data_IF_260442473276
#
_entry.id   IF_260442473276
#
_cell.length_a   1.000
_cell.length_b   1.000
_cell.length_c   1.000
_cell.angle_alpha   90.00
_cell.angle_beta   90.00
_cell.angle_gamma   90.00
#
_symmetry.space_group_name_H-M   'P 1'
#
loop_
_entity.id
_entity.type
_entity.pdbx_description
1 polymer ?
#
# COMPACT_ATOMS: atom_id res chain seq x y z
N UNK A 1 -24.78 -17.86 -37.25
CA UNK A 1 -25.93 -17.14 -37.14
C UNK A 1 -26.24 -17.69 -35.53
N UNK A 2 -25.36 -17.39 -34.53
CA UNK A 2 -25.76 -18.39 -33.26
C UNK A 2 -25.85 -17.21 -32.06
N UNK A 3 -26.47 -16.96 -31.47
CA UNK A 3 -26.52 -16.12 -30.08
C UNK A 3 -26.03 -16.77 -28.64
N UNK A 4 -25.22 -16.29 -28.33
CA UNK A 4 -24.50 -16.46 -27.12
C UNK A 4 -24.95 -15.74 -25.67
N UNK A 5 -25.45 -16.52 -24.88
CA UNK A 5 -26.10 -15.75 -23.79
C UNK A 5 -24.65 -16.04 -22.50
N UNK A 6 -25.31 -14.72 -21.83
CA UNK A 6 -24.49 -14.44 -20.60
C UNK A 6 -25.40 -14.37 -19.29
N UNK A 7 -25.17 -15.29 -18.25
CA UNK A 7 -25.65 -15.13 -17.05
C UNK A 7 -24.89 -13.91 -16.20
N UNK A 8 -25.70 -13.17 -15.56
CA UNK A 8 -25.78 -12.87 -13.93
C UNK A 8 -25.01 -11.65 -13.48
N UNK A 9 -25.71 -10.43 -13.17
CA UNK A 9 -25.41 -9.42 -12.60
C UNK A 9 -26.33 -9.05 -11.61
N UNK A 10 -25.86 -9.24 -10.22
CA UNK A 10 -26.92 -9.30 -9.73
C UNK A 10 -26.85 -7.54 -8.43
N UNK A 11 -28.19 -6.79 -9.28
CA UNK A 11 -28.21 -5.80 -9.07
C UNK A 11 -28.45 -5.40 -7.39
N UNK A 12 -27.47 -5.35 -6.44
CA UNK A 12 -28.14 -4.32 -5.21
C UNK A 12 -29.11 -3.55 -5.03
N UNK A 13 -29.97 -3.10 -4.82
CA UNK A 13 -30.68 -2.39 -4.81
C UNK A 13 -31.15 -1.64 -3.14
N UNK A 14 -30.86 -0.78 -2.28
CA UNK A 14 -31.18 -0.29 -0.93
C UNK A 14 -31.55 0.81 -0.72
N UNK A 15 -32.41 1.00 0.14
CA UNK A 15 -33.52 1.66 -0.36
C UNK A 15 -33.18 2.84 0.07
N UNK A 16 -33.97 4.16 -0.74
CA UNK A 16 -34.55 5.62 -0.19
C UNK A 16 -35.31 5.93 1.11
N UNK A 17 -34.84 6.92 2.02
CA UNK A 17 -35.51 7.01 3.26
C UNK A 17 -35.51 8.50 3.14
N UNK A 18 -36.72 9.52 3.96
CA UNK A 18 -36.84 10.28 2.99
C UNK A 18 -36.06 11.68 4.10
N UNK A 19 -36.39 12.68 3.54
CA UNK A 19 -35.77 14.45 3.74
C UNK A 19 -37.31 14.70 4.06
N UNK A 20 -36.63 15.76 5.20
CA UNK A 20 -37.74 16.64 5.83
C UNK A 20 -37.14 17.61 6.11
N UNK A 21 -37.56 18.37 5.20
CA UNK A 21 -37.50 20.15 5.21
C UNK A 21 -38.11 20.59 6.28
N UNK A 22 -37.99 21.30 7.48
CA UNK A 22 -38.54 22.38 8.07
C UNK A 22 -37.63 23.34 8.17
N UNK A 23 -38.71 24.54 8.17
CA UNK A 23 -38.14 26.37 7.43
C UNK A 23 -37.95 26.77 9.16
N UNK A 24 -36.80 27.55 8.95
CA UNK A 24 -36.59 29.54 9.09
C UNK A 24 -36.88 29.33 11.10
N UNK A 25 -35.63 30.13 11.12
CA UNK A 25 -35.71 31.05 12.47
C UNK A 25 -34.89 31.72 12.91
N UNK A 26 -34.93 33.47 12.38
CA UNK A 26 -33.65 34.00 13.05
C UNK A 26 -33.85 34.57 14.34
N UNK A 27 -32.73 34.34 14.98
CA UNK A 27 -32.78 35.34 16.51
C UNK A 27 -31.51 34.98 17.02
N UNK A 28 -31.19 36.37 18.04
CA UNK A 28 -29.61 37.00 18.31
C UNK A 28 -29.40 36.02 19.88
N UNK A 29 -28.24 36.16 20.36
CA UNK A 29 -27.41 36.60 21.24
C UNK A 29 -27.86 36.59 22.72
N UNK A 30 -26.83 36.30 23.92
CA UNK A 30 -25.63 35.19 24.47
C UNK A 30 -26.49 35.03 25.90
N UNK A 31 -25.23 34.96 26.72
CA UNK A 31 -25.31 34.32 28.06
C UNK A 31 -25.24 33.21 28.53
N UNK A 32 -24.48 32.31 29.12
CA UNK A 32 -23.36 32.66 30.20
C UNK A 32 -23.11 31.05 30.74
N UNK A 33 -21.85 31.29 31.67
CA UNK A 33 -21.05 30.58 32.81
C UNK A 33 -22.11 29.42 33.07
N UNK A 34 -21.33 28.40 33.00
CA UNK A 34 -21.42 26.94 33.89
C UNK A 34 -20.11 26.13 34.01
N UNK A 35 -19.16 26.66 35.04
CA UNK A 35 -18.32 25.15 35.33
C UNK A 35 -19.67 24.37 36.45
N UNK A 36 -18.86 22.82 36.00
CA UNK A 36 -19.13 22.28 36.33
C UNK A 36 -18.21 20.65 36.61
N UNK A 37 -17.17 20.92 36.82
CA UNK A 37 -16.30 20.01 37.60
C UNK A 37 -17.14 19.07 38.83
N UNK A 38 -17.66 17.78 38.04
CA UNK A 38 -17.71 16.46 38.82
C UNK A 38 -16.87 15.39 38.63
N UNK A 39 -16.20 15.31 40.32
CA UNK A 39 -14.88 14.52 40.77
C UNK A 39 -15.68 12.64 40.68
N UNK A 40 -15.61 11.90 39.96
CA UNK A 40 -16.16 10.56 39.59
C UNK A 40 -15.28 9.84 40.70
N UNK A 41 -15.67 9.76 41.92
CA UNK A 41 -15.24 8.85 43.21
C UNK A 41 -15.30 7.44 42.78
N UNK A 42 -13.90 6.78 42.87
CA UNK A 42 -13.99 4.98 42.83
C UNK A 42 -13.52 4.63 44.27
N UNK A 43 -14.26 3.91 44.62
CA UNK A 43 -13.94 2.88 45.81
C UNK A 43 -13.51 1.35 45.68
N UNK A 44 -12.48 0.89 45.83
CA UNK A 44 -12.31 -0.07 46.73
C UNK A 44 -11.90 -1.36 46.16
N UNK A 45 -10.80 -1.50 45.40
CA UNK A 45 -9.77 -2.56 45.06
C UNK A 45 -9.25 -3.40 46.17
N UNK A 46 -9.39 -4.50 46.60
CA UNK A 46 -7.99 -5.04 47.36
C UNK A 46 -6.84 -5.20 46.86
N UNK A 47 -5.55 -5.59 46.84
CA UNK A 47 -4.31 -5.69 46.25
C UNK A 47 -4.22 -7.01 47.14
N UNK A 48 -4.45 -8.35 46.68
CA UNK A 48 -4.01 -9.78 47.44
C UNK A 48 -2.42 -9.74 47.05
N UNK A 49 -1.30 -9.99 48.05
CA UNK A 49 0.20 -10.27 47.09
C UNK A 49 0.57 -11.39 48.17
N UNK A 50 0.62 -12.48 47.75
CA UNK A 50 1.25 -13.66 48.40
C UNK A 50 2.76 -14.06 47.96
N UNK A 51 3.72 -14.24 48.98
CA UNK A 51 5.07 -14.13 48.91
C UNK A 51 5.01 -15.53 48.44
N UNK A 52 6.74 -15.67 47.36
CA UNK A 52 7.63 -16.61 47.77
C UNK A 52 9.05 -16.28 47.41
N UNK A 53 9.79 -17.08 48.53
CA UNK A 53 11.21 -16.76 48.85
C UNK A 53 11.51 -17.83 48.00
N UNK A 54 13.31 -17.56 48.78
CA UNK A 54 14.44 -18.32 48.60
C UNK A 54 15.07 -18.66 47.37
N UNK A 55 16.37 -18.21 47.14
CA UNK A 55 17.78 -18.58 48.39
C UNK A 55 19.27 -18.32 47.46
N UNK A 56 20.18 -17.78 48.23
CA UNK A 56 20.98 -16.95 47.70
C UNK A 56 22.07 -18.24 47.59
N UNK A 57 23.64 -17.90 47.97
CA UNK A 57 24.66 -18.88 47.01
C UNK A 57 25.48 -19.99 47.68
N UNK A 58 26.49 -20.28 47.68
CA UNK A 58 28.19 -19.68 47.40
C UNK A 58 28.65 -20.89 46.71
N UNK A 59 30.55 -20.71 46.39
CA UNK A 59 31.14 -21.40 45.67
C UNK A 59 32.28 -22.01 46.04
N UNK A 60 33.82 -22.73 45.93
CA UNK A 60 34.25 -22.53 44.64
C UNK A 60 35.33 -23.80 45.10
N UNK A 61 36.11 -24.38 43.86
CA UNK A 61 37.72 -24.45 44.16
C UNK A 61 38.12 -25.57 42.68
N UNK A 62 39.40 -25.04 42.43
CA UNK A 62 40.77 -25.29 41.58
C UNK A 62 41.06 -27.03 41.54
N UNK A 63 41.60 -27.38 40.08
CA UNK A 63 42.84 -28.07 40.13
C UNK A 63 43.31 -28.50 39.01
N UNK A 64 44.04 -27.51 38.03
CA UNK A 64 45.28 -28.15 37.28
C UNK A 64 45.10 -29.48 36.15
N UNK A 65 45.54 -28.33 34.80
CA UNK A 65 46.64 -28.55 33.76
C UNK A 65 46.85 -30.40 33.76
N UNK A 66 47.51 -30.88 32.00
CA UNK A 66 47.52 -29.87 31.19
C UNK A 66 47.51 -30.92 29.35
N UNK A 67 47.39 -29.61 28.32
CA UNK A 67 47.91 -30.46 26.73
C UNK A 67 46.99 -30.85 25.94
N UNK A 68 47.69 -30.22 24.96
CA UNK A 68 47.77 -30.66 23.42
C UNK A 68 46.06 -29.91 22.43
N UNK A 69 46.68 -28.88 21.61
CA UNK A 69 46.68 -28.69 20.71
C UNK A 69 45.89 -29.64 19.28
N UNK A 70 44.82 -28.88 19.22
CA UNK A 70 44.19 -28.92 17.91
C UNK A 70 43.93 -27.93 17.54
N UNK A 71 43.76 -27.48 15.98
CA UNK A 71 43.43 -26.30 15.42
C UNK A 71 42.00 -26.26 15.12
N UNK A 72 41.04 -25.45 15.43
CA UNK A 72 39.83 -25.19 14.23
C UNK A 72 39.55 -23.44 14.10
N UNK A 73 39.85 -23.05 12.69
CA UNK A 73 39.55 -22.10 12.44
C UNK A 73 38.77 -20.91 12.77
N UNK A 74 39.02 -19.78 12.96
CA UNK A 74 37.95 -18.84 13.22
C UNK A 74 36.88 -18.39 12.00
N UNK A 75 35.65 -18.53 12.46
CA UNK A 75 35.03 -18.00 11.65
C UNK A 75 35.20 -16.42 11.63
N UNK A 76 35.34 -15.55 10.67
CA UNK A 76 35.22 -14.32 10.69
C UNK A 76 33.59 -14.10 10.51
N UNK A 77 33.43 -13.25 12.02
CA UNK A 77 32.12 -12.31 12.47
C UNK A 77 32.17 -11.38 11.17
N UNK A 78 30.48 -11.47 11.25
CA UNK A 78 30.04 -10.92 10.01
C UNK A 78 29.89 -8.96 10.35
N UNK A 79 30.75 -8.36 11.23
CA UNK A 79 30.84 -7.50 11.69
C UNK A 79 31.71 -6.33 11.20
N UNK A 80 32.58 -6.97 9.95
CA UNK A 80 33.83 -6.00 9.37
C UNK A 80 33.54 -5.64 8.05
N UNK A 81 32.11 -5.93 7.16
CA UNK A 81 32.18 -5.26 5.95
C UNK A 81 32.02 -4.01 5.57
N UNK A 82 32.01 -2.87 6.73
CA UNK A 82 31.52 -1.77 6.92
C UNK A 82 32.51 -0.54 6.71
N UNK A 83 34.08 -1.05 6.58
CA UNK A 83 35.06 0.07 6.35
C UNK A 83 36.28 -0.25 5.55
N UNK A 84 36.25 -0.09 4.09
CA UNK A 84 37.30 -0.39 3.46
C UNK A 84 36.65 0.36 2.18
N UNK A 85 36.27 1.38 1.76
CA UNK A 85 36.98 2.01 1.10
C UNK A 85 38.06 2.13 -0.02
N UNK A 86 37.50 2.69 -1.16
CA UNK A 86 38.39 3.74 -2.12
C UNK A 86 39.36 2.75 -3.02
N UNK A 87 39.68 3.08 -3.62
CA UNK A 87 40.31 2.73 -5.09
C UNK A 87 40.85 1.50 -6.14
N UNK A 88 39.96 0.83 -7.12
CA UNK A 88 40.12 0.17 -8.47
C UNK A 88 39.75 1.18 -9.28
N UNK A 89 39.81 2.20 -10.00
CA UNK A 89 40.20 2.40 -11.47
C UNK A 89 40.89 2.09 -12.51
N UNK A 90 40.17 1.44 -13.85
CA UNK A 90 40.53 0.92 -14.79
C UNK A 90 40.73 -0.16 -14.53
N UNK A 91 40.06 -1.24 -15.67
CA UNK A 91 40.19 -1.86 -16.45
C UNK A 91 38.93 -2.75 -16.56
N UNK A 92 37.43 -2.31 -16.98
CA UNK A 92 36.69 -3.60 -17.72
C UNK A 92 37.21 -2.91 -19.40
N UNK A 93 37.36 -4.44 -19.40
CA UNK A 93 38.11 -4.48 -21.30
C UNK A 93 36.93 -4.59 -21.65
N UNK A 94 37.62 -4.04 -23.39
CA UNK A 94 36.68 -3.70 -24.55
C UNK A 94 36.43 -5.38 -24.59
N UNK A 95 35.63 -6.20 -24.07
CA UNK A 95 35.51 -7.49 -24.41
C UNK A 95 33.62 -6.90 -25.70
N UNK A 96 34.07 -6.49 -26.31
CA UNK A 96 33.27 -6.77 -27.72
C UNK A 96 31.75 -7.32 -27.51
N UNK A 97 30.93 -6.33 -27.00
CA UNK A 97 29.87 -6.27 -27.41
C UNK A 97 29.01 -6.36 -28.57
N UNK A 98 28.24 -7.08 -29.49
CA UNK A 98 27.65 -6.86 -31.07
C UNK A 98 26.96 -5.26 -30.70
N UNK A 99 27.41 -4.63 -31.79
CA UNK A 99 26.31 -3.32 -31.25
C UNK A 99 25.04 -3.54 -31.66
N UNK A 100 23.74 -3.73 -30.61
CA UNK A 100 22.49 -4.20 -30.65
C UNK A 100 21.91 -3.34 -31.88
N UNK A 101 21.46 -4.01 -32.84
CA UNK A 101 20.57 -3.32 -34.12
C UNK A 101 19.70 -2.56 -33.28
N UNK A 102 19.45 -1.18 -34.05
CA UNK A 102 18.63 -0.19 -33.66
C UNK A 102 17.03 -0.92 -33.81
N UNK A 103 16.24 -0.34 -32.98
CA UNK A 103 14.83 -0.43 -33.17
C UNK A 103 14.13 -1.47 -32.93
N UNK A 104 14.47 -2.63 -31.98
CA UNK A 104 14.01 -3.22 -31.97
C UNK A 104 12.23 -2.75 -32.28
N UNK A 105 11.36 -3.52 -33.05
CA UNK A 105 10.09 -3.23 -33.49
C UNK A 105 9.61 -3.88 -32.51
N UNK A 106 9.08 -2.59 -30.98
CA UNK A 106 8.12 -2.74 -30.05
C UNK A 106 6.96 -4.24 -30.58
N UNK A 107 6.37 -5.07 -29.87
CA UNK A 107 5.25 -5.90 -29.98
C UNK A 107 3.69 -4.84 -30.23
N UNK A 108 3.38 -5.10 -31.42
CA UNK A 108 2.07 -4.90 -30.96
C UNK A 108 1.05 -5.15 -29.85
N UNK A 109 0.43 -3.77 -29.50
CA UNK A 109 -0.47 -4.37 -28.42
C UNK A 109 -2.08 -4.72 -28.61
N UNK A 110 -2.14 -5.92 -27.84
CA UNK A 110 -2.74 -7.02 -27.92
C UNK A 110 -4.30 -6.01 -27.63
N UNK A 111 -4.73 -5.23 -26.95
CA UNK A 111 -5.80 -4.39 -26.69
C UNK A 111 -5.75 -2.80 -27.59
N UNK A 112 -6.95 -2.20 -27.06
CA UNK A 112 -7.34 -1.02 -27.14
C UNK A 112 -7.01 0.13 -26.10
N UNK A 113 -5.95 0.61 -26.26
CA UNK A 113 -5.52 1.68 -25.20
C UNK A 113 -6.53 2.20 -24.39
N UNK A 114 -7.67 2.26 -24.73
CA UNK A 114 -8.78 2.82 -23.54
C UNK A 114 -9.23 1.48 -22.71
N UNK A 115 -9.20 0.51 -23.38
CA UNK A 115 -9.60 -0.62 -22.47
C UNK A 115 -8.25 -1.02 -21.37
N UNK A 116 -6.71 -0.87 -22.18
CA UNK A 116 -5.82 -0.77 -21.17
C UNK A 116 -5.65 0.01 -19.65
N UNK A 117 -6.19 1.26 -20.02
CA UNK A 117 -6.36 2.37 -18.91
C UNK A 117 -7.46 2.22 -17.95
N UNK A 118 -8.66 1.47 -18.23
CA UNK A 118 -9.71 1.37 -17.98
C UNK A 118 -9.16 0.81 -16.15
N UNK A 119 -8.69 -0.30 -16.08
CA UNK A 119 -8.63 -0.73 -14.36
C UNK A 119 -7.60 0.38 -14.06
N UNK A 120 -6.40 1.05 -14.82
CA UNK A 120 -5.11 1.97 -13.69
C UNK A 120 -6.50 2.96 -13.37
N UNK A 121 -7.06 3.19 -14.24
CA UNK A 121 -8.25 4.84 -13.76
C UNK A 121 -8.98 4.29 -12.38
N UNK A 122 -9.33 3.19 -12.60
CA UNK A 122 -10.61 2.61 -11.45
C UNK A 122 -9.18 2.27 -10.18
N UNK A 123 -8.39 1.90 -10.54
CA UNK A 123 -7.56 1.77 -9.38
C UNK A 123 -7.07 3.00 -8.58
N UNK A 124 -6.97 3.91 -9.37
CA UNK A 124 -6.24 5.29 -9.03
C UNK A 124 -7.64 5.93 -8.49
N UNK A 125 -8.21 5.86 -9.02
CA UNK A 125 -10.34 6.65 -8.29
C UNK A 125 -10.42 5.49 -6.86
N UNK A 126 -9.99 4.71 -6.76
CA UNK A 126 -10.28 3.80 -5.67
C UNK A 126 -9.29 4.23 -4.18
N UNK A 127 -7.73 4.97 -4.78
CA UNK A 127 -6.67 5.03 -3.72
C UNK A 127 -7.60 6.27 -3.55
N UNK A 128 -7.97 7.11 -3.87
CA UNK A 128 -8.55 8.42 -3.55
C UNK A 128 -10.07 7.87 -2.78
N UNK A 129 -10.86 7.35 -3.05
CA UNK A 129 -12.08 6.68 -2.06
C UNK A 129 -11.24 6.41 -0.55
N UNK A 130 -10.61 5.78 -1.14
CA UNK A 130 -10.16 4.74 0.06
C UNK A 130 -9.29 5.99 1.19
N UNK A 131 -8.14 6.72 0.30
CA UNK A 131 -7.69 7.82 1.55
C UNK A 131 -9.07 9.01 2.37
N UNK A 132 -10.21 9.47 1.80
CA UNK A 132 -10.82 9.79 1.62
C UNK A 132 -11.33 9.24 2.67
N UNK A 133 -11.91 8.03 3.03
CA UNK A 133 -12.52 7.50 4.07
C UNK A 133 -12.06 6.88 5.24
N UNK A 134 -10.78 6.69 5.43
CA UNK A 134 -9.46 6.65 6.16
C UNK A 134 -9.39 8.24 7.01
N UNK A 135 -9.36 9.45 6.15
CA UNK A 135 -9.18 10.80 6.74
C UNK A 135 -11.10 10.90 7.43
N UNK A 136 -11.80 10.23 7.24
CA UNK A 136 -13.35 10.66 7.48
C UNK A 136 -13.56 9.58 8.54
N UNK A 137 -12.62 9.02 9.30
CA UNK A 137 -12.66 8.17 10.55
C UNK A 137 -13.85 6.63 10.14
N UNK A 138 -14.10 6.40 8.90
CA UNK A 138 -14.82 5.32 8.72
C UNK A 138 -14.43 3.72 8.78
N UNK A 139 -14.28 3.48 9.76
CA UNK A 139 -13.73 2.22 10.56
C UNK A 139 -14.09 0.91 10.04
N UNK A 140 -15.41 1.48 9.59
CA UNK A 140 -15.80 -0.15 8.54
C UNK A 140 -15.01 -0.39 7.34
N UNK A 141 -15.05 0.73 6.59
CA UNK A 141 -14.36 0.59 5.16
C UNK A 141 -12.48 0.56 5.87
N UNK A 142 -12.25 0.88 6.56
CA UNK A 142 -10.96 1.20 6.87
C UNK A 142 -10.53 -0.42 7.26
N UNK A 143 -10.76 -1.56 7.92
CA UNK A 143 -10.91 -2.47 8.44
C UNK A 143 -10.88 -3.50 6.76
N UNK A 144 -11.81 -3.24 5.86
CA UNK A 144 -11.58 -3.62 4.66
C UNK A 144 -10.74 -3.09 3.70
N UNK A 145 -9.93 -2.32 3.80
CA UNK A 145 -8.75 -1.65 3.03
C UNK A 145 -7.89 -2.77 2.16
N UNK A 146 -7.47 -3.82 3.32
CA UNK A 146 -6.54 -4.77 2.80
C UNK A 146 -7.73 -5.49 1.60
N UNK A 147 -8.99 -6.18 1.56
CA UNK A 147 -9.69 -6.21 0.75
C UNK A 147 -10.09 -5.94 -0.23
N UNK A 148 -10.01 -4.74 -0.18
CA UNK A 148 -10.74 -3.54 -1.14
C UNK A 148 -8.86 -3.62 -1.86
N UNK A 149 -8.19 -3.61 -1.43
CA UNK A 149 -6.89 -3.68 -2.16
C UNK A 149 -6.81 -4.55 -3.16
N UNK A 150 -6.72 -6.26 -2.19
CA UNK A 150 -6.60 -7.57 -2.69
C UNK A 150 -7.46 -7.74 -3.97
N UNK A 151 -9.30 -7.00 -3.87
CA UNK A 151 -9.70 -7.44 -5.12
C UNK A 151 -9.39 -6.14 -6.09
N UNK A 152 -8.91 -5.12 -6.35
CA UNK A 152 -8.10 -4.61 -7.06
C UNK A 152 -7.25 -4.72 -7.72
N UNK A 153 -6.43 -5.63 -7.31
CA UNK A 153 -5.08 -5.97 -7.60
C UNK A 153 -5.02 -7.16 -8.08
N UNK A 154 -6.02 -8.32 -7.92
CA UNK A 154 -6.35 -9.28 -8.62
C UNK A 154 -7.82 -9.71 -9.60
N UNK A 155 -8.42 -8.44 -9.27
CA UNK A 155 -9.51 -8.30 -10.11
C UNK A 155 -9.15 -7.30 -11.52
N UNK A 156 -8.15 -6.51 -11.58
CA UNK A 156 -7.70 -5.54 -12.87
C UNK A 156 -7.02 -5.48 -13.57
N UNK A 157 -5.77 -6.69 -13.34
CA UNK A 157 -4.77 -7.13 -13.84
C UNK A 157 -4.09 -6.14 -14.26
N UNK A 158 -3.59 -5.07 -13.01
CA UNK A 158 -2.91 -3.81 -13.07
C UNK A 158 -1.38 -3.76 -13.92
N UNK A 159 -1.11 -5.05 -13.39
CA UNK A 159 0.45 -4.89 -14.16
C UNK A 159 0.51 -5.33 -15.57
N UNK A 160 -0.64 -6.44 -16.15
CA UNK A 160 -0.96 -6.48 -17.55
C UNK A 160 -1.01 -5.06 -18.37
N UNK A 161 -1.90 -4.44 -17.82
CA UNK A 161 -2.72 -3.52 -18.31
C UNK A 161 -0.99 -2.22 -18.55
N UNK A 162 -0.56 -1.98 -17.56
CA UNK A 162 0.35 -0.99 -17.53
C UNK A 162 1.70 -1.58 -18.39
N UNK A 163 1.88 -2.67 -18.71
CA UNK A 163 2.74 -3.32 -20.22
C UNK A 163 1.89 -2.90 -21.36
N UNK A 164 0.83 -3.22 -21.62
CA UNK A 164 -0.42 -2.85 -22.67
C UNK A 164 -0.48 -1.77 -23.20
N UNK A 165 -0.05 -0.49 -22.03
CA UNK A 165 -0.15 1.30 -22.17
C UNK A 165 1.51 1.50 -22.65
N UNK A 166 2.55 0.97 -22.01
CA UNK A 166 3.72 0.87 -22.45
C UNK A 166 3.99 0.66 -24.12
N UNK A 167 3.34 -0.64 -24.31
CA UNK A 167 3.61 -0.71 -25.90
C UNK A 167 2.86 0.12 -26.40
N UNK A 168 2.16 0.87 -26.10
CA UNK A 168 1.11 2.44 -26.95
C UNK A 168 2.23 3.57 -27.34
N UNK A 169 3.29 3.82 -26.07
CA UNK A 169 4.19 4.89 -26.38
C UNK A 169 5.12 4.75 -27.77
N UNK A 170 5.25 5.30 -28.35
CA UNK A 170 6.57 5.61 -29.36
C UNK A 170 7.60 5.42 -28.99
N UNK A 171 7.72 6.73 -27.81
CA UNK A 171 9.10 6.90 -26.76
C UNK A 171 9.43 5.72 -26.26
N UNK A 172 11.00 5.56 -26.60
CA UNK A 172 11.50 4.41 -25.42
C UNK A 172 11.61 4.95 -24.48
N UNK A 173 11.75 5.51 -23.59
CA UNK A 173 12.29 6.28 -22.23
C UNK A 173 11.24 6.48 -21.67
N UNK A 174 9.77 6.80 -22.13
CA UNK A 174 8.84 6.92 -21.62
C UNK A 174 7.91 5.79 -21.09
N UNK A 175 7.74 4.93 -22.01
CA UNK A 175 7.34 3.53 -21.77
C UNK A 175 8.37 2.79 -20.81
N UNK A 176 9.37 2.99 -20.37
CA UNK A 176 10.41 2.26 -19.86
C UNK A 176 9.94 3.05 -18.47
N UNK A 177 10.23 4.50 -18.43
CA UNK A 177 9.30 5.03 -17.35
C UNK A 177 7.74 4.28 -16.86
N UNK A 178 7.18 4.17 -17.70
CA UNK A 178 5.70 3.89 -17.46
C UNK A 178 5.56 2.73 -16.77
N UNK A 179 6.70 1.37 -17.45
CA UNK A 179 6.60 0.65 -16.38
C UNK A 179 7.48 0.52 -14.87
N UNK A 180 8.49 1.39 -14.71
CA UNK A 180 8.76 1.43 -13.67
C UNK A 180 8.00 2.25 -12.42
N UNK A 181 7.32 2.96 -12.81
CA UNK A 181 6.53 3.65 -12.13
C UNK A 181 5.03 3.12 -12.00
N UNK A 182 4.77 1.80 -12.70
CA UNK A 182 3.87 1.35 -12.74
C UNK A 182 3.94 0.29 -12.19
N UNK A 183 5.47 -0.70 -11.99
CA UNK A 183 5.83 -1.36 -10.81
C UNK A 183 5.79 -0.83 -9.48
N UNK A 184 6.38 0.14 -9.22
CA UNK A 184 6.31 1.07 -7.93
C UNK A 184 5.18 1.21 -7.98
N UNK A 185 3.95 1.30 -8.76
CA UNK A 185 2.65 1.50 -7.96
C UNK A 185 2.10 0.24 -7.04
N UNK A 186 1.87 -0.67 -7.96
CA UNK A 186 2.21 -2.22 -7.79
C UNK A 186 2.68 -2.65 -6.58
N UNK A 187 3.78 -2.28 -6.15
CA UNK A 187 4.16 -2.79 -5.00
C UNK A 187 4.28 -1.89 -3.82
N UNK A 188 3.67 -0.55 -3.86
CA UNK A 188 3.17 0.38 -3.24
C UNK A 188 1.64 0.03 -2.23
N UNK A 189 0.87 -1.09 -3.36
CA UNK A 189 -0.04 -1.57 -3.29
C UNK A 189 -0.34 -2.29 -2.48
N UNK A 190 1.08 -3.50 -2.81
CA UNK A 190 1.16 -4.77 -2.17
C UNK A 190 1.34 -4.69 -1.05
N UNK A 191 2.32 -3.65 -0.84
CA UNK A 191 3.04 -3.32 0.29
C UNK A 191 1.57 -3.60 1.45
N UNK A 192 0.95 -2.40 0.79
CA UNK A 192 -0.33 -2.43 2.08
C UNK A 192 -0.76 -3.93 2.46
N UNK A 193 -1.19 -4.78 1.55
CA UNK A 193 -1.99 -6.09 1.55
C UNK A 193 -1.26 -7.12 2.78
N UNK A 194 0.38 -6.84 2.34
CA UNK A 194 1.32 -7.61 3.07
C UNK A 194 1.57 -7.54 4.59
N UNK A 195 1.39 -6.00 4.83
CA UNK A 195 2.11 -5.29 6.28
C UNK A 195 0.99 -5.78 7.07
N UNK A 196 1.87 -6.38 8.17
CA UNK A 196 1.00 -7.19 9.35
C UNK A 196 0.04 -6.10 9.51
N UNK A 197 -1.14 -6.31 10.04
CA UNK A 197 -1.69 -5.24 10.70
C UNK A 197 -1.48 -4.96 12.14
N UNK A 198 -1.31 -4.17 12.53
CA UNK A 198 -1.05 -3.87 14.16
C UNK A 198 -2.53 -3.54 14.31
N UNK A 199 -3.31 -4.33 15.12
CA UNK A 199 -4.57 -3.93 15.46
C UNK A 199 -4.27 -4.00 17.15
N UNK A 200 -4.94 -2.92 17.71
CA UNK A 200 -5.18 -2.79 19.20
C UNK A 200 -6.00 -3.77 19.88
N UNK A 201 -5.85 -3.69 21.19
CA UNK A 201 -6.54 -4.48 22.31
C UNK A 201 -7.96 -4.27 21.93
N UNK A 202 -8.42 -3.30 21.40
CA UNK A 202 -9.75 -3.33 21.07
C UNK A 202 -10.36 -3.67 19.73
N UNK A 203 -9.40 -4.30 19.34
CA UNK A 203 -9.38 -4.58 17.36
C UNK A 203 -9.53 -3.71 16.49
N UNK A 204 -8.99 -2.44 17.33
CA UNK A 204 -9.14 -0.97 16.23
C UNK A 204 -7.57 -1.41 15.56
N UNK A 205 -7.72 -0.79 14.00
CA UNK A 205 -6.45 -0.11 13.51
C UNK A 205 -5.42 1.09 14.09
N UNK A 206 -4.54 0.61 14.32
CA UNK A 206 -3.65 1.41 15.01
C UNK A 206 -3.13 2.44 13.96
N UNK A 207 -3.20 3.80 14.78
CA UNK A 207 -2.94 5.36 13.53
C UNK A 207 -1.75 4.97 12.99
N UNK A 208 -0.71 4.23 13.14
CA UNK A 208 0.51 4.15 12.74
C UNK A 208 0.36 3.07 10.94
N UNK A 209 -0.77 2.02 11.09
CA UNK A 209 -1.31 1.38 10.43
C UNK A 209 -2.09 1.81 9.43
N UNK A 210 -3.15 3.13 9.87
CA UNK A 210 -3.95 4.38 8.50
C UNK A 210 -2.67 5.31 8.14
N UNK A 211 -1.83 5.62 8.84
CA UNK A 211 -0.59 6.56 8.67
C UNK A 211 0.23 5.76 7.39
N UNK A 212 0.41 4.69 7.41
CA UNK A 212 1.35 3.77 6.54
C UNK A 212 0.22 3.56 5.28
N UNK A 213 -0.96 3.09 5.14
CA UNK A 213 -2.20 2.57 4.59
C UNK A 213 -2.05 4.21 3.41
N UNK A 214 -2.58 5.15 3.96
CA UNK A 214 -2.98 6.61 3.72
C UNK A 214 -1.16 6.58 3.07
N UNK A 215 0.12 7.10 3.36
CA UNK A 215 1.08 6.97 2.66
C UNK A 215 1.55 6.44 1.47
N UNK A 216 1.23 4.92 1.35
CA UNK A 216 1.12 3.68 0.54
C UNK A 216 0.31 3.85 -0.49
N UNK A 217 -0.69 4.65 -0.43
CA UNK A 217 -2.04 4.64 -1.15
C UNK A 217 -1.39 6.17 -2.23
N UNK A 218 -1.49 7.23 -1.20
CA UNK A 218 -0.67 8.48 -1.93
C UNK A 218 0.32 8.03 -2.83
N UNK A 219 1.35 7.86 -2.30
CA UNK A 219 2.75 7.35 -3.22
C UNK A 219 2.25 6.12 -4.58
N UNK A 220 1.14 5.27 -4.47
CA UNK A 220 0.54 4.62 -5.75
C UNK A 220 -0.19 5.44 -6.46
N UNK A 221 -0.76 6.28 -5.80
CA UNK A 221 -1.88 7.23 -6.34
C UNK A 221 -1.13 8.32 -7.30
N UNK A 222 0.12 9.42 -6.67
CA UNK A 222 1.21 10.32 -7.51
C UNK A 222 1.98 9.00 -8.85
N UNK A 223 1.97 8.12 -8.58
CA UNK A 223 2.43 6.82 -10.08
C UNK A 223 1.69 6.80 -11.05
N UNK A 224 0.55 6.24 -10.59
CA UNK A 224 -0.42 6.14 -11.84
C UNK A 224 -0.83 7.66 -12.89
N UNK A 225 -0.77 8.79 -11.50
CA UNK A 225 -1.13 10.07 -12.19
C UNK A 225 0.03 10.13 -13.15
N UNK A 226 1.24 10.08 -12.73
CA UNK A 226 2.64 10.32 -13.68
C UNK A 226 2.44 9.55 -14.82
N UNK A 227 1.91 8.37 -15.01
CA UNK A 227 1.45 7.27 -15.99
C UNK A 227 0.55 7.91 -16.74
N UNK A 228 -0.74 8.42 -16.53
CA UNK A 228 -2.00 9.05 -17.19
C UNK A 228 -1.47 10.33 -17.88
N UNK A 229 -0.37 11.30 -17.28
CA UNK A 229 -0.29 12.55 -17.78
C UNK A 229 0.85 12.18 -19.07
N UNK A 230 1.55 11.17 -19.51
CA UNK A 230 2.27 10.79 -20.75
C UNK A 230 1.44 10.13 -21.60
N UNK A 231 0.21 10.02 -21.25
CA UNK A 231 -1.00 9.05 -22.04
C UNK A 231 -1.72 9.72 -22.80
N UNK A 232 -1.66 9.92 -24.26
CA UNK A 232 -2.90 11.12 -24.78
C UNK A 232 -4.02 11.03 -23.93
N UNK A 233 -4.16 12.44 -24.05
CA UNK A 233 -5.54 12.99 -22.76
C UNK A 233 -6.79 12.20 -23.38
N UNK A 234 -6.87 12.47 -24.52
CA UNK A 234 -8.13 11.80 -25.31
C UNK A 234 -8.73 10.71 -25.03
N UNK A 235 -7.35 9.68 -24.38
CA UNK A 235 -8.18 7.88 -24.35
C UNK A 235 -8.26 7.97 -23.08
N UNK A 236 -7.55 8.87 -22.49
CA UNK A 236 -7.77 8.70 -21.00
C UNK A 236 -9.21 9.36 -20.62
N UNK A 237 -9.87 10.33 -21.07
CA UNK A 237 -10.83 11.27 -21.14
C UNK A 237 -12.09 9.69 -21.69
N UNK A 238 -11.48 9.13 -22.88
CA UNK A 238 -12.80 8.50 -23.00
C UNK A 238 -12.85 7.45 -22.09
N UNK A 239 -11.52 6.61 -21.71
CA UNK A 239 -11.73 5.61 -20.74
C UNK A 239 -12.45 6.16 -19.64
N UNK A 240 -12.51 7.63 -19.34
CA UNK A 240 -13.34 7.85 -17.69
C UNK A 240 -14.89 8.11 -18.00
N UNK A 241 -14.52 8.06 -19.47
CA UNK A 241 -16.39 8.52 -20.25
C UNK A 241 -17.44 6.88 -20.11
N UNK A 242 -16.34 6.11 -20.36
CA UNK A 242 -16.93 4.49 -20.35
C UNK A 242 -16.62 3.63 -18.90
N UNK A 243 -16.06 4.57 -17.96
CA UNK A 243 -16.23 4.03 -16.29
C UNK A 243 -17.35 4.75 -16.16
N UNK A 244 -17.96 5.98 -16.05
CA UNK A 244 -19.10 6.30 -15.34
C UNK A 244 -20.31 6.44 -16.14
N UNK A 245 -19.92 5.84 -17.93
CA UNK A 245 -21.33 4.99 -18.17
C UNK A 245 -21.74 3.58 -17.22
N UNK A 246 -20.92 2.96 -17.16
CA UNK A 246 -20.91 1.38 -16.00
C UNK A 246 -21.75 1.77 -15.02
N UNK A 247 -21.47 2.82 -14.35
CA UNK A 247 -21.85 2.96 -12.65
C UNK A 247 -23.77 4.08 -13.23
N UNK A 248 -24.17 4.16 -14.04
CA UNK A 248 -25.08 4.51 -13.92
C UNK A 248 -26.03 3.93 -14.51
#
# INVERSE_FOLDING_TARGET
MSPFHFPGMVAFVGPCGPSLLTTRGVGAHPLELGAGACPFVVPGGKVCSNPVRSTTPPPPSLSSSPRMSDSPRPLPSRRQFLLQATAAAVAFSAAFLPPTPASAKRAKPDRPLVVALTPLIRVRDACGSLQENIDGGELATVRDVRQVMRLMLRGNDVSGSIKQVSLWCDNKSVAEGIEAHGRDAVEYLASVTEFFDPMDLANRPTVEYLTFCKKALAAASAQLDWILAHVPAESVEEATKSLTAVKA
#
